data_IF_505378840755
#
_entry.id   IF_505378840755
#
_cell.length_a   1.000
_cell.length_b   1.000
_cell.length_c   1.000
_cell.angle_alpha   90.00
_cell.angle_beta   90.00
_cell.angle_gamma   90.00
#
_symmetry.space_group_name_H-M   'P 1'
#
loop_
_entity.id
_entity.type
_entity.pdbx_description
1 polymer ?
#
# COMPACT_ATOMS: atom_id res chain seq x y z
N UNK A 1 -0.55 -9.17 -11.69
CA UNK A 1 -0.03 -8.01 -11.31
C UNK A 1 1.87 -7.87 -10.68
N UNK A 2 2.21 -7.13 -11.26
CA UNK A 2 3.81 -7.05 -11.09
C UNK A 2 4.51 -5.85 -10.08
N UNK A 3 4.91 -6.07 -9.15
CA UNK A 3 5.24 -5.47 -7.92
C UNK A 3 7.00 -5.08 -8.35
N UNK A 4 6.82 -3.82 -8.02
CA UNK A 4 8.01 -3.25 -7.93
C UNK A 4 9.34 -4.21 -7.26
N UNK A 5 10.53 -4.20 -7.54
CA UNK A 5 11.75 -4.67 -6.82
C UNK A 5 11.96 -4.79 -5.41
N UNK A 6 11.61 -3.06 -5.08
CA UNK A 6 11.64 -2.63 -4.05
C UNK A 6 10.62 -3.07 -3.08
N UNK A 7 9.02 -3.18 -3.56
CA UNK A 7 7.97 -3.29 -2.93
C UNK A 7 7.91 -4.99 -2.79
N UNK A 8 8.62 -6.16 -3.44
CA UNK A 8 9.05 -7.26 -3.33
C UNK A 8 10.00 -7.50 -2.11
N UNK A 9 10.85 -6.96 -1.57
CA UNK A 9 12.07 -6.87 -1.06
C UNK A 9 11.45 -7.10 0.26
N UNK A 10 10.35 -5.42 0.75
CA UNK A 10 10.12 -5.55 1.84
C UNK A 10 8.96 -6.58 2.00
N UNK A 11 8.00 -7.13 0.76
CA UNK A 11 7.11 -8.32 0.98
C UNK A 11 7.81 -9.40 1.99
N UNK A 12 9.08 -10.25 1.85
CA UNK A 12 10.16 -10.79 2.24
C UNK A 12 9.83 -10.63 3.75
N UNK A 13 9.81 -9.42 4.34
CA UNK A 13 10.08 -9.50 5.40
C UNK A 13 8.67 -8.94 6.02
N UNK A 14 7.21 -9.34 5.48
CA UNK A 14 6.15 -8.83 5.84
C UNK A 14 5.47 -9.10 7.16
N UNK A 15 6.10 -10.20 7.81
CA UNK A 15 5.47 -10.20 9.05
C UNK A 15 6.30 -9.74 10.22
N UNK A 16 7.03 -8.77 9.75
CA UNK A 16 7.20 -7.52 11.07
C UNK A 16 6.21 -6.22 10.80
N UNK A 17 5.76 -6.67 10.26
CA UNK A 17 4.57 -5.54 9.56
C UNK A 17 3.18 -5.34 10.25
N UNK A 18 2.80 -7.06 10.37
CA UNK A 18 1.44 -7.39 10.97
C UNK A 18 1.01 -6.74 12.33
N UNK A 19 1.74 -6.23 12.82
CA UNK A 19 1.65 -6.02 14.17
C UNK A 19 1.82 -4.39 14.36
N UNK A 20 1.88 -3.62 13.30
CA UNK A 20 2.69 -2.37 13.18
C UNK A 20 1.55 -1.29 12.53
N UNK A 21 1.71 -0.21 12.72
CA UNK A 21 0.46 0.40 12.05
C UNK A 21 1.51 1.09 11.10
N UNK A 22 1.37 1.17 9.66
CA UNK A 22 2.49 1.24 8.91
C UNK A 22 1.62 2.84 7.68
N UNK A 23 2.75 3.35 7.64
CA UNK A 23 2.18 4.93 6.76
C UNK A 23 3.35 4.81 5.27
N UNK A 24 2.64 4.43 4.02
CA UNK A 24 3.20 4.57 3.16
C UNK A 24 2.99 6.40 2.47
N UNK A 25 4.54 6.12 2.06
CA UNK A 25 4.32 8.07 1.31
C UNK A 25 5.29 7.90 0.25
N UNK A 26 5.95 8.76 -0.24
CA UNK A 26 6.59 9.29 -1.57
C UNK A 26 6.09 8.24 -3.07
N UNK A 27 7.22 7.64 -3.33
CA UNK A 27 6.99 7.40 -5.20
C UNK A 27 6.20 6.11 -4.64
N UNK A 28 4.75 5.95 -4.84
CA UNK A 28 4.24 4.49 -4.91
C UNK A 28 3.71 4.18 -5.84
N UNK A 29 4.33 3.49 -6.69
CA UNK A 29 4.14 3.10 -8.30
C UNK A 29 3.25 1.47 -8.70
N UNK A 30 3.13 0.95 -7.29
CA UNK A 30 2.58 -0.16 -7.59
C UNK A 30 1.28 -0.45 -6.31
N UNK A 31 1.05 -1.63 -6.46
CA UNK A 31 -0.70 -2.16 -5.35
C UNK A 31 0.40 -2.48 -4.01
N UNK A 32 1.77 -2.52 -4.45
CA UNK A 32 1.66 -2.94 -2.40
C UNK A 32 1.40 -2.90 -1.38
N UNK A 33 0.95 -1.40 -1.00
CA UNK A 33 0.75 -1.12 0.32
C UNK A 33 -1.24 -1.95 0.58
N UNK A 34 -0.91 -2.41 -0.55
CA UNK A 34 -3.25 -2.92 -0.58
C UNK A 34 -2.18 -4.61 -0.16
N UNK A 35 -1.19 -5.10 -0.10
CA UNK A 35 -0.76 -6.13 0.32
C UNK A 35 -0.16 -6.90 1.50
N UNK A 36 0.29 -5.46 2.00
CA UNK A 36 0.70 -5.59 3.10
C UNK A 36 0.01 -6.03 4.10
N UNK A 37 0.07 -6.88 4.98
CA UNK A 37 -1.13 -7.09 6.19
C UNK A 37 -0.16 -6.45 6.82
N UNK A 38 -1.06 -5.38 8.08
CA UNK A 38 -0.73 -4.51 8.76
C UNK A 38 -1.83 -4.14 9.80
N UNK A 39 -2.06 -3.73 11.10
CA UNK A 39 -2.81 -3.22 12.11
C UNK A 39 -3.67 -1.87 11.41
N UNK A 40 -2.82 -1.25 10.72
CA UNK A 40 -3.29 -0.05 10.20
C UNK A 40 -2.71 0.90 8.87
N UNK A 41 -3.05 0.71 7.57
CA UNK A 41 -2.51 1.44 6.78
C UNK A 41 -3.13 2.63 6.14
N UNK A 42 -1.89 3.61 6.16
CA UNK A 42 -1.81 4.89 5.55
C UNK A 42 -1.33 5.04 4.30
N UNK A 43 -2.01 5.78 3.70
CA UNK A 43 -1.10 5.74 2.21
C UNK A 43 -1.06 7.39 1.81
N UNK A 44 0.11 8.30 1.66
CA UNK A 44 -0.66 9.06 0.99
C UNK A 44 0.82 9.50 -0.33
N UNK A 45 -0.65 9.66 -1.28
CA UNK A 45 -0.21 10.03 -2.61
C UNK A 45 0.07 11.49 -3.32
N UNK A 46 0.86 11.37 -3.32
CA UNK A 46 1.12 12.83 -4.03
C UNK A 46 1.06 13.14 -5.12
N UNK A 47 0.45 12.32 -6.26
CA UNK A 47 0.13 12.35 -7.57
C UNK A 47 -1.71 12.24 -7.53
N UNK A 48 -2.12 12.99 -8.25
CA UNK A 48 -4.11 12.49 -8.75
C UNK A 48 -3.74 11.65 -9.47
N UNK A 49 -3.25 11.33 -9.93
CA UNK A 49 -3.45 10.08 -10.96
C UNK A 49 -3.14 8.89 -10.18
N UNK A 50 -2.13 8.20 -9.96
CA UNK A 50 -1.63 7.45 -8.95
C UNK A 50 -3.39 7.22 -7.90
N UNK A 51 -3.18 8.20 -7.19
CA UNK A 51 -4.79 8.23 -6.23
C UNK A 51 -5.75 7.52 -6.89
N UNK A 52 -6.09 8.22 -8.16
CA UNK A 52 -7.52 7.74 -9.03
C UNK A 52 -7.10 6.35 -9.16
N UNK A 53 -5.77 6.04 -9.60
CA UNK A 53 -5.62 4.47 -10.25
C UNK A 53 -6.04 3.47 -8.57
N UNK A 54 -5.10 3.72 -7.16
CA UNK A 54 -5.46 3.38 -6.43
C UNK A 54 -6.47 3.10 -5.71
N UNK A 55 -7.07 4.25 -5.49
CA UNK A 55 -8.71 4.58 -4.91
C UNK A 55 -9.51 3.14 -5.38
N UNK A 56 -9.34 3.00 -6.78
CA UNK A 56 -10.50 1.99 -7.56
C UNK A 56 -10.37 0.90 -7.66
N UNK A 57 -8.87 0.08 -6.67
CA UNK A 57 -8.48 -0.78 -6.32
C UNK A 57 -8.75 -1.35 -4.82
N UNK A 58 -8.58 0.24 -4.23
CA UNK A 58 -9.03 0.35 -3.08
C UNK A 58 -10.31 -0.39 -2.94
N UNK A 59 -11.19 0.07 -3.64
CA UNK A 59 -12.45 -0.05 -3.66
C UNK A 59 -13.14 -1.62 -3.45
N UNK A 60 -12.53 -2.39 -4.33
CA UNK A 60 -12.12 -3.37 -4.91
C UNK A 60 -12.01 -4.45 -3.45
N UNK A 61 -10.85 -3.72 -2.56
CA UNK A 61 -10.68 -4.40 -1.94
C UNK A 61 -11.60 -4.78 -0.48
N UNK A 62 -11.57 -5.59 0.91
CA UNK A 62 -12.42 -5.90 1.84
C UNK A 62 -11.94 -5.38 2.75
N UNK A 63 -10.58 -4.19 2.89
CA UNK A 63 -9.52 -3.67 3.83
C UNK A 63 -10.07 -2.31 3.69
N UNK A 64 -9.87 -1.85 4.87
CA UNK A 64 -9.91 -0.21 5.58
C UNK A 64 -8.99 0.56 5.60
N UNK A 65 -8.46 0.91 4.58
CA UNK A 65 -7.29 1.96 3.85
C UNK A 65 -7.33 3.36 4.03
N UNK A 66 -6.78 3.98 4.92
CA UNK A 66 -6.84 5.65 4.81
C UNK A 66 -5.87 6.39 3.91
N UNK A 67 -6.56 7.31 2.93
CA UNK A 67 -5.34 7.97 2.03
C UNK A 67 -5.48 9.21 2.05
N UNK A 68 -4.18 9.98 2.18
CA UNK A 68 -4.05 11.15 2.26
C UNK A 68 -3.53 11.82 1.01
#
# INVERSE_FOLDING_TARGET
>A
MSLSKNSQLILRHSKIFQTKKVFFSGNIQDEFPLHLDTVSTKINIQRYNDYINLKKKILKTSRFIIIY
#
